data_IF_262470910805
#
_entry.id   IF_262470910805
#
_cell.length_a   1.000
_cell.length_b   1.000
_cell.length_c   1.000
_cell.angle_alpha   90.00
_cell.angle_beta   90.00
_cell.angle_gamma   90.00
#
_symmetry.space_group_name_H-M   'P 1'
#
loop_
_entity.id
_entity.type
_entity.pdbx_description
1 polymer ?
#
# COMPACT_ATOMS: atom_id res chain seq x y z
N UNK A 1 22.20 7.52 23.56
CA UNK A 1 21.60 9.13 23.05
C UNK A 1 21.09 9.56 21.70
N UNK A 2 19.72 9.81 21.64
CA UNK A 2 19.19 10.28 20.56
C UNK A 2 19.07 11.50 20.40
N UNK A 3 19.42 12.06 19.05
CA UNK A 3 19.65 13.37 19.05
C UNK A 3 18.19 13.65 18.14
N UNK A 4 17.61 14.48 19.15
CA UNK A 4 16.33 14.46 18.24
C UNK A 4 16.60 15.55 17.16
N UNK A 5 16.35 15.31 16.41
CA UNK A 5 16.35 15.85 14.88
C UNK A 5 15.47 16.90 14.75
N UNK A 6 14.00 16.70 15.33
CA UNK A 6 13.40 18.16 15.44
C UNK A 6 13.77 19.71 15.87
N UNK A 7 15.17 19.68 16.19
CA UNK A 7 15.59 21.01 16.23
C UNK A 7 15.63 22.02 15.12
N UNK A 8 16.19 21.38 13.70
CA UNK A 8 16.49 21.90 12.90
C UNK A 8 15.59 22.90 12.19
N UNK A 9 13.99 22.26 12.39
CA UNK A 9 12.81 22.52 11.69
C UNK A 9 12.29 23.92 11.70
N UNK A 10 12.65 24.52 13.26
CA UNK A 10 12.34 25.82 13.71
C UNK A 10 13.40 27.07 13.52
N UNK A 11 14.43 27.35 12.74
CA UNK A 11 15.13 28.29 12.31
C UNK A 11 15.21 28.07 10.55
N UNK A 12 14.40 27.67 9.93
CA UNK A 12 14.25 27.56 8.74
C UNK A 12 13.64 29.29 7.65
N UNK A 13 14.84 30.05 7.19
CA UNK A 13 15.10 31.41 7.01
C UNK A 13 13.63 31.76 6.22
N UNK A 14 13.32 32.62 6.39
CA UNK A 14 11.88 33.00 6.04
C UNK A 14 11.35 33.17 4.98
N UNK A 15 12.14 33.41 3.67
CA UNK A 15 12.54 33.34 2.35
C UNK A 15 12.85 32.18 2.03
N UNK A 16 13.08 30.82 2.76
CA UNK A 16 13.07 29.42 2.63
C UNK A 16 11.50 28.98 3.11
N UNK A 17 10.66 29.62 3.15
CA UNK A 17 9.30 29.33 3.70
C UNK A 17 8.01 29.72 2.84
N UNK A 18 9.05 30.64 1.69
CA UNK A 18 8.34 31.06 0.84
C UNK A 18 7.95 30.42 -0.01
N UNK A 19 6.64 29.62 -0.81
CA UNK A 19 6.69 28.92 -1.67
C UNK A 19 6.90 27.74 -2.53
N UNK A 20 6.16 27.03 -2.10
CA UNK A 20 6.38 25.69 -3.08
C UNK A 20 7.13 24.25 -3.00
N UNK A 21 7.99 24.21 -3.86
CA UNK A 21 8.56 22.58 -3.77
C UNK A 21 9.99 22.77 -3.68
N UNK A 22 10.77 23.79 -3.12
CA UNK A 22 11.73 24.56 -2.91
C UNK A 22 12.60 23.30 -2.56
N UNK A 23 13.67 22.60 -3.10
CA UNK A 23 14.23 21.43 -2.86
C UNK A 23 13.89 20.23 -3.40
N UNK A 24 12.64 20.11 -4.04
CA UNK A 24 11.72 19.06 -4.77
C UNK A 24 11.89 19.15 -6.20
N UNK A 25 12.08 20.06 -6.45
CA UNK A 25 12.20 20.05 -8.22
C UNK A 25 12.74 19.17 -8.92
N UNK A 26 14.01 18.54 -8.25
CA UNK A 26 14.16 17.15 -9.05
C UNK A 26 13.78 15.91 -8.96
N UNK A 27 12.36 15.79 -7.93
CA UNK A 27 11.68 14.67 -7.80
C UNK A 27 10.46 14.38 -8.48
N UNK A 28 10.59 13.11 -8.88
CA UNK A 28 10.05 12.68 -10.10
C UNK A 28 8.86 11.87 -9.22
N UNK A 29 7.87 11.07 -9.78
CA UNK A 29 7.10 10.34 -9.41
C UNK A 29 8.01 9.16 -9.16
N UNK A 30 9.01 8.54 -9.93
CA UNK A 30 9.71 7.49 -9.93
C UNK A 30 11.01 7.34 -8.41
N UNK A 31 10.77 8.59 -7.89
CA UNK A 31 11.73 9.03 -6.70
C UNK A 31 10.66 8.71 -5.83
N UNK A 32 9.33 8.45 -5.63
CA UNK A 32 8.29 8.71 -4.57
C UNK A 32 7.68 7.51 -4.08
N UNK A 33 7.75 6.75 -3.64
CA UNK A 33 6.79 5.48 -2.88
C UNK A 33 6.03 5.73 -2.25
N UNK A 34 4.36 4.97 -3.27
CA UNK A 34 3.24 4.68 -2.83
C UNK A 34 2.63 4.67 -1.66
N UNK A 35 2.30 5.16 -0.41
CA UNK A 35 2.05 4.82 1.18
C UNK A 35 1.17 3.14 0.45
N UNK A 36 1.41 2.08 1.50
CA UNK A 36 0.90 0.63 1.62
C UNK A 36 0.35 0.66 2.72
N UNK A 37 -1.07 0.11 3.15
CA UNK A 37 -1.04 -0.19 4.48
C UNK A 37 -1.07 -1.56 4.54
N UNK A 38 -0.65 -2.47 5.30
CA UNK A 38 -0.25 -3.96 5.84
C UNK A 38 -0.83 -4.23 7.09
N UNK A 39 -1.98 -4.87 6.68
CA UNK A 39 -2.49 -6.42 8.02
C UNK A 39 -1.23 -7.09 8.52
N UNK A 40 -0.51 -6.57 9.77
CA UNK A 40 0.70 -7.38 10.04
C UNK A 40 -0.02 -9.07 11.19
N UNK A 41 0.92 -9.72 9.89
CA UNK A 41 0.65 -11.50 10.49
C UNK A 41 1.83 -11.50 12.08
N UNK A 42 1.39 -12.78 12.02
CA UNK A 42 2.42 -13.38 13.64
C UNK A 42 4.03 -13.44 13.06
N UNK A 43 4.32 -13.25 11.91
CA UNK A 43 5.70 -13.68 11.58
C UNK A 43 6.36 -12.28 10.09
N UNK A 44 5.41 -11.02 10.62
CA UNK A 44 5.59 -10.00 10.44
C UNK A 44 6.85 -9.03 10.67
N UNK A 45 7.87 -8.68 9.96
CA UNK A 45 9.26 -8.48 10.45
C UNK A 45 8.64 -6.99 11.73
N UNK A 46 7.63 -6.56 11.49
CA UNK A 46 7.40 -5.54 11.68
C UNK A 46 6.72 -5.77 13.72
N UNK A 47 6.72 -7.02 13.73
CA UNK A 47 6.00 -7.52 15.25
C UNK A 47 7.40 -7.97 15.73
N UNK A 48 8.66 -8.78 14.92
CA UNK A 48 9.46 -9.17 15.81
C UNK A 48 10.68 -8.08 16.35
N UNK A 49 10.79 -8.02 17.41
CA UNK A 49 11.46 -7.18 18.60
C UNK A 49 13.00 -7.13 18.33
N UNK A 50 13.53 -8.19 17.44
CA UNK A 50 14.97 -8.14 17.06
C UNK A 50 15.17 -7.72 15.31
N UNK A 51 14.16 -7.43 14.71
CA UNK A 51 14.56 -7.24 13.55
C UNK A 51 14.38 -5.20 13.12
N UNK A 52 15.25 -5.26 12.31
CA UNK A 52 15.14 -3.61 12.04
C UNK A 52 14.16 -2.90 11.04
N UNK A 53 13.15 -3.99 11.05
CA UNK A 53 11.82 -3.35 10.54
C UNK A 53 10.70 -3.39 11.62
N UNK A 54 11.20 -3.91 13.06
CA UNK A 54 10.49 -3.63 14.49
C UNK A 54 9.60 -2.35 13.87
N UNK A 55 8.63 -2.54 14.49
CA UNK A 55 7.26 -0.85 14.63
C UNK A 55 7.22 -1.34 16.96
N UNK A 56 7.49 -0.47 17.36
CA UNK A 56 7.13 -0.57 18.45
C UNK A 56 5.50 -0.68 19.05
N UNK A 57 5.25 -1.27 19.85
CA UNK A 57 3.70 -1.81 20.33
C UNK A 57 2.93 -2.28 19.36
N UNK A 58 3.77 -3.03 17.71
CA UNK A 58 2.83 -3.33 16.93
C UNK A 58 2.79 -4.76 16.93
N UNK A 59 1.47 -5.21 16.75
CA UNK A 59 0.84 -6.88 16.95
C UNK A 59 0.29 -7.23 15.68
N UNK A 60 -0.20 -8.79 16.09
CA UNK A 60 -0.85 -9.18 14.88
C UNK A 60 -2.01 -8.98 14.10
N UNK A 61 -2.05 -9.11 13.98
CA UNK A 61 -3.56 -7.78 12.93
C UNK A 61 -3.81 -6.61 13.29
N UNK A 62 -2.68 -5.31 13.51
CA UNK A 62 -2.72 -4.29 13.61
C UNK A 62 -2.60 -3.79 11.89
N UNK A 63 -2.85 -2.61 11.53
CA UNK A 63 -3.08 -2.13 10.06
C UNK A 63 -1.73 -1.14 9.90
N UNK A 64 -0.26 -1.39 9.79
CA UNK A 64 0.89 -0.02 9.66
C UNK A 64 0.84 0.31 7.84
N UNK A 65 1.01 1.60 8.09
CA UNK A 65 1.47 2.26 6.91
C UNK A 65 2.94 1.93 6.46
N UNK A 66 3.76 1.49 5.33
CA UNK A 66 4.80 0.95 5.10
C UNK A 66 5.91 1.84 4.93
N UNK A 67 5.69 3.18 4.29
CA UNK A 67 6.45 4.55 4.44
C UNK A 67 6.25 5.09 5.50
N UNK A 68 5.42 5.75 6.26
CA UNK A 68 5.32 6.49 7.71
C UNK A 68 5.56 5.70 8.68
N UNK A 69 5.53 4.37 8.54
CA UNK A 69 5.44 3.37 9.94
C UNK A 69 4.95 3.68 11.04
N UNK A 70 3.48 4.16 10.87
CA UNK A 70 2.31 4.52 11.57
C UNK A 70 1.90 3.33 11.48
N UNK A 71 1.52 3.31 13.15
CA UNK A 71 0.39 2.22 13.52
C UNK A 71 -0.90 2.48 13.67
N UNK A 72 -1.58 2.03 13.04
CA UNK A 72 -3.66 2.51 12.93
C UNK A 72 -4.16 1.52 14.07
N UNK A 73 -3.29 0.84 14.61
CA UNK A 73 -4.00 -0.74 15.32
C UNK A 73 -5.00 -1.52 14.52
N UNK A 74 -5.85 -2.11 14.98
CA UNK A 74 -6.68 -2.88 14.19
C UNK A 74 -7.78 -2.78 13.78
N UNK A 75 -8.43 -1.50 13.82
CA UNK A 75 -8.99 -0.68 12.46
C UNK A 75 -8.53 0.48 12.57
N UNK A 76 -8.85 1.15 10.90
CA UNK A 76 -9.06 2.20 10.32
C UNK A 76 -9.99 2.82 9.54
N UNK A 77 -10.64 3.91 9.94
CA UNK A 77 -11.51 4.61 9.15
C UNK A 77 -11.03 5.34 7.75
N UNK A 78 -11.77 4.73 6.68
CA UNK A 78 -11.11 5.06 5.16
C UNK A 78 -12.16 4.92 4.15
N UNK A 79 -12.15 6.15 3.70
CA UNK A 79 -13.18 5.89 2.61
C UNK A 79 -12.15 5.45 0.88
N UNK A 80 -12.81 4.86 0.49
CA UNK A 80 -12.57 4.01 -1.04
C UNK A 80 -12.53 4.74 -2.07
N UNK A 81 -11.90 5.29 -2.78
CA UNK A 81 -11.79 6.60 -3.84
C UNK A 81 -11.49 5.70 -5.05
N UNK A 82 -10.92 4.15 -5.28
CA UNK A 82 -10.36 3.81 -6.45
C UNK A 82 -10.34 2.32 -6.25
N UNK A 83 -10.81 1.09 -7.00
CA UNK A 83 -10.23 0.27 -6.76
C UNK A 83 -9.96 -0.07 -8.63
N UNK A 84 -8.51 -1.36 -8.41
CA UNK A 84 -8.25 -1.90 -9.78
C UNK A 84 -7.90 -3.30 -9.38
N UNK A 85 -8.08 -4.10 -10.51
CA UNK A 85 -7.49 -5.68 -10.41
C UNK A 85 -6.13 -6.00 -11.16
N UNK A 86 -5.82 -6.60 -10.84
CA UNK A 86 -4.17 -6.84 -11.69
C UNK A 86 -3.54 -8.20 -11.26
N UNK A 87 -3.20 -8.77 -12.38
CA UNK A 87 -2.58 -10.17 -11.83
C UNK A 87 -1.22 -9.91 -12.37
N UNK A 88 -0.62 -10.27 -10.92
CA UNK A 88 1.18 -9.71 -10.80
C UNK A 88 2.18 -11.10 -10.94
N UNK A 89 2.77 -11.27 -11.88
CA UNK A 89 3.64 -12.65 -12.64
C UNK A 89 4.88 -12.07 -11.55
N UNK A 90 5.32 -13.48 -10.91
CA UNK A 90 6.75 -13.51 -10.25
C UNK A 90 7.13 -14.97 -10.68
N UNK A 91 8.22 -15.15 -10.68
CA UNK A 91 9.17 -15.93 -11.00
C UNK A 91 9.39 -16.76 -9.65
N UNK A 92 9.22 -17.86 -9.86
CA UNK A 92 9.37 -18.88 -8.74
C UNK A 92 10.30 -19.10 -7.73
N UNK A 93 10.17 -19.31 -6.53
CA UNK A 93 11.37 -18.53 -5.75
C UNK A 93 12.72 -20.26 -6.00
N UNK A 94 12.15 -20.93 -6.17
CA UNK A 94 13.21 -21.94 -6.38
C UNK A 94 13.65 -22.01 -7.91
N UNK A 95 13.42 -20.58 -8.76
CA UNK A 95 13.61 -20.50 -10.03
C UNK A 95 14.50 -19.14 -9.87
N UNK A 96 14.67 -18.89 -9.03
CA UNK A 96 15.76 -17.30 -8.12
C UNK A 96 14.61 -16.33 -8.12
N UNK A 97 12.90 -16.24 -7.93
CA UNK A 97 12.17 -15.75 -7.48
C UNK A 97 12.88 -14.12 -8.57
N UNK A 98 11.89 -13.17 -8.02
CA UNK A 98 11.68 -11.65 -8.71
C UNK A 98 10.68 -11.56 -9.29
N UNK A 99 10.01 -10.10 -9.51
CA UNK A 99 9.00 -9.59 -10.24
C UNK A 99 8.92 -9.61 -11.58
N UNK A 100 8.02 -10.27 -12.35
CA UNK A 100 7.84 -10.28 -13.65
C UNK A 100 7.54 -8.71 -14.62
N UNK A 101 6.20 -8.79 -13.89
CA UNK A 101 5.11 -7.68 -14.41
C UNK A 101 3.94 -7.46 -14.01
N UNK A 102 3.48 -6.90 -13.74
CA UNK A 102 1.74 -6.81 -13.52
C UNK A 102 0.74 -6.53 -14.91
N UNK A 103 0.18 -7.14 -14.50
CA UNK A 103 -0.74 -7.40 -15.91
C UNK A 103 -2.78 -7.07 -16.21
N UNK A 104 -3.23 -6.66 -16.64
CA UNK A 104 -4.65 -6.23 -16.64
C UNK A 104 -5.27 -7.82 -16.79
N UNK A 105 -4.77 -8.81 -17.66
CA UNK A 105 -5.46 -9.54 -17.24
C UNK A 105 -4.75 -11.40 -16.49
N UNK A 106 -4.93 -12.50 -16.28
CA UNK A 106 -4.37 -13.57 -16.30
C UNK A 106 -3.73 -13.89 -17.95
N UNK A 107 -4.75 -13.63 -19.05
CA UNK A 107 -4.61 -13.82 -20.33
C UNK A 107 -3.09 -13.44 -21.08
N UNK A 108 -3.31 -12.14 -20.79
CA UNK A 108 -2.58 -11.10 -21.15
C UNK A 108 -0.73 -11.73 -19.98
N UNK A 109 -1.09 -12.01 -19.43
CA UNK A 109 0.12 -12.34 -18.22
C UNK A 109 0.38 -13.94 -19.00
N UNK A 110 0.45 -14.81 -19.41
CA UNK A 110 0.29 -15.83 -20.16
C UNK A 110 0.74 -15.38 -21.32
N UNK A 111 0.11 -14.65 -22.38
CA UNK A 111 0.63 -14.24 -23.74
C UNK A 111 1.98 -13.76 -23.62
N UNK A 112 2.31 -12.98 -22.66
CA UNK A 112 3.24 -12.10 -22.39
C UNK A 112 4.99 -13.37 -22.17
N UNK A 113 4.76 -14.23 -21.34
CA UNK A 113 5.35 -15.30 -20.82
C UNK A 113 5.83 -15.55 -21.73
N UNK A 114 5.01 -16.83 -22.84
CA UNK A 114 4.99 -17.04 -24.08
C UNK A 114 6.01 -16.54 -25.01
N UNK A 115 5.81 -15.04 -25.33
CA UNK A 115 5.93 -14.20 -26.11
C UNK A 115 8.22 -13.87 -25.67
N UNK A 116 8.12 -13.94 -24.66
CA UNK A 116 9.19 -13.86 -24.04
C UNK A 116 9.73 -15.50 -23.84
N UNK A 117 9.10 -16.63 -24.26
CA UNK A 117 9.97 -17.66 -24.19
C UNK A 117 9.85 -18.25 -23.28
N UNK A 118 9.38 -17.79 -22.04
CA UNK A 118 9.48 -18.29 -20.24
C UNK A 118 8.12 -19.19 -20.27
N UNK A 119 8.61 -20.23 -19.64
CA UNK A 119 7.51 -21.56 -19.15
C UNK A 119 6.79 -21.07 -18.26
N UNK A 120 5.42 -20.78 -18.34
CA UNK A 120 4.54 -20.48 -17.54
C UNK A 120 4.73 -21.23 -15.95
N UNK A 121 5.10 -22.48 -16.05
CA UNK A 121 5.40 -23.37 -14.69
C UNK A 121 6.17 -22.98 -13.95
N UNK A 122 7.81 -22.15 -14.32
CA UNK A 122 8.76 -21.92 -13.26
C UNK A 122 7.95 -20.17 -13.09
N UNK A 123 6.65 -19.56 -12.97
CA UNK A 123 6.26 -18.60 -12.53
C UNK A 123 4.77 -18.66 -12.07
N UNK A 124 4.50 -17.88 -10.85
CA UNK A 124 3.48 -17.38 -9.95
C UNK A 124 2.93 -16.86 -10.69
N UNK A 125 1.73 -16.57 -10.86
CA UNK A 125 0.43 -15.32 -11.78
C UNK A 125 -0.49 -15.50 -10.65
N UNK A 126 -0.48 -14.50 -9.67
CA UNK A 126 -0.96 -13.70 -8.56
C UNK A 126 -2.44 -12.70 -9.14
N UNK A 127 -3.62 -12.96 -8.80
CA UNK A 127 -5.07 -12.20 -9.26
C UNK A 127 -4.86 -11.18 -7.35
N UNK A 128 -4.43 -9.83 -7.48
CA UNK A 128 -4.42 -9.07 -6.40
C UNK A 128 -5.05 -7.90 -7.19
N UNK A 129 -6.09 -7.68 -6.03
CA UNK A 129 -7.05 -6.59 -5.77
C UNK A 129 -6.61 -4.99 -5.22
N UNK A 130 -6.41 -4.16 -5.59
CA UNK A 130 -5.85 -3.25 -5.07
C UNK A 130 -7.23 -1.94 -4.84
N UNK A 131 -7.28 -1.13 -3.69
CA UNK A 131 -8.02 -0.48 -3.19
C UNK A 131 -7.65 0.80 -2.72
N UNK A 132 -7.59 1.64 -3.14
CA UNK A 132 -7.12 2.99 -3.36
C UNK A 132 -7.67 3.89 -2.03
N UNK A 133 -7.25 4.51 -0.79
CA UNK A 133 -7.90 4.47 0.26
C UNK A 133 -7.21 5.95 0.87
N UNK A 134 -8.63 6.54 1.29
CA UNK A 134 -8.25 7.80 2.14
C UNK A 134 -8.23 7.65 3.61
N UNK A 135 -7.31 7.58 4.29
CA UNK A 135 -7.50 7.83 5.84
C UNK A 135 -8.77 9.02 6.59
N UNK A 136 -9.79 8.40 7.27
CA UNK A 136 -10.68 9.40 7.76
C UNK A 136 -10.28 9.30 9.04
N UNK A 137 -10.45 10.83 9.61
CA UNK A 137 -10.52 10.83 11.08
C UNK A 137 -11.78 10.52 11.62
N UNK A 138 -11.65 9.47 12.97
CA UNK A 138 -12.98 9.34 13.27
C UNK A 138 -14.04 10.33 13.86
N UNK A 139 -13.29 10.84 14.78
CA UNK A 139 -13.59 12.29 15.40
C UNK A 139 -14.54 13.43 14.96
N UNK A 140 -13.30 13.49 13.96
CA UNK A 140 -13.55 15.06 12.73
C UNK A 140 -14.16 14.56 11.52
N UNK A 141 -14.04 13.67 11.52
CA UNK A 141 -14.40 14.08 9.93
C UNK A 141 -13.89 13.69 8.94
N UNK A 142 -12.68 14.47 9.44
CA UNK A 142 -11.47 14.99 8.20
C UNK A 142 -10.80 13.97 7.42
N UNK A 143 -10.48 13.99 6.16
CA UNK A 143 -9.82 13.07 5.37
C UNK A 143 -8.42 13.20 4.79
N UNK A 144 -8.00 12.46 4.77
CA UNK A 144 -6.07 12.70 4.81
C UNK A 144 -6.28 13.07 2.90
N UNK A 145 -5.22 13.56 2.81
CA UNK A 145 -4.69 14.37 1.40
C UNK A 145 -4.22 13.22 0.27
N UNK A 146 -3.72 12.53 1.15
CA UNK A 146 -2.31 11.58 0.33
C UNK A 146 -3.07 9.89 0.45
N UNK A 147 -3.32 9.42 -0.50
CA UNK A 147 -3.88 8.15 -0.66
C UNK A 147 -3.21 7.16 -0.08
N UNK A 148 -3.62 6.26 0.74
CA UNK A 148 -2.69 4.99 0.09
C UNK A 148 -3.50 3.45 -0.26
N UNK A 149 -2.38 2.54 -0.41
CA UNK A 149 -2.73 1.46 -1.23
C UNK A 149 -3.17 0.39 0.23
N UNK A 150 -4.12 -0.26 -0.45
CA UNK A 150 -4.64 -1.83 0.76
C UNK A 150 -4.86 -2.90 -0.71
N UNK A 151 -3.59 -3.85 -0.67
CA UNK A 151 -3.32 -5.03 -1.38
C UNK A 151 -3.94 -6.07 -0.92
N UNK A 152 -5.14 -6.88 -1.36
CA UNK A 152 -5.65 -7.93 -1.44
C UNK A 152 -5.06 -9.05 -2.25
N UNK A 153 -4.65 -10.29 -2.20
CA UNK A 153 -4.24 -11.05 -2.50
C UNK A 153 -4.70 -12.32 -1.75
N UNK A 154 -4.76 -13.88 -2.69
CA UNK A 154 -5.07 -14.98 -2.51
C UNK A 154 -5.70 -14.83 -0.92
N UNK A 155 -5.98 -15.42 0.53
CA UNK A 155 -7.12 -15.17 1.28
C UNK A 155 -7.86 -13.62 1.85
N UNK A 156 -6.91 -12.72 1.36
CA UNK A 156 -7.62 -11.79 1.07
C UNK A 156 -8.50 -11.02 0.08
N UNK A 157 -8.71 -11.84 -1.33
CA UNK A 157 -9.59 -11.36 -2.06
C UNK A 157 -10.71 -11.88 -1.97
N UNK A 158 -11.32 -12.85 -0.99
CA UNK A 158 -12.71 -12.98 -0.69
C UNK A 158 -13.40 -11.51 0.24
N UNK A 159 -12.24 -11.22 1.03
CA UNK A 159 -12.24 -9.55 1.76
C UNK A 159 -12.80 -8.99 1.22
N UNK A 160 -12.13 -8.31 -0.15
CA UNK A 160 -11.95 -7.67 -0.85
C UNK A 160 -13.23 -7.82 -2.20
N UNK A 161 -13.96 -8.73 -2.40
CA UNK A 161 -15.03 -9.17 -2.59
C UNK A 161 -16.22 -8.67 -2.24
N UNK A 162 -16.36 -9.37 -1.18
CA UNK A 162 -17.29 -8.66 0.10
C UNK A 162 -17.35 -7.21 0.25
N UNK A 163 -16.13 -7.08 0.49
CA UNK A 163 -16.69 -4.99 0.67
C UNK A 163 -16.90 -4.64 -0.24
N UNK A 164 -16.59 -5.01 -1.83
CA UNK A 164 -16.68 -4.37 -3.17
C UNK A 164 -18.69 -4.86 -3.32
N UNK A 165 -19.23 -5.98 -3.08
CA UNK A 165 -20.40 -6.12 -2.72
C UNK A 165 -21.13 -5.57 -1.81
N UNK A 166 -20.41 -5.27 -0.85
CA UNK A 166 -21.82 -4.11 0.01
C UNK A 166 -21.28 -2.34 -0.67
N UNK A 167 -20.21 -2.01 -1.23
CA UNK A 167 -20.16 -1.07 -2.04
C UNK A 167 -21.11 -1.07 -2.52
N UNK A 168 -21.06 -1.81 -3.91
CA UNK A 168 -22.44 -2.23 -4.48
C UNK A 168 -23.54 -1.82 -4.58
N UNK A 169 -23.95 -2.39 -3.29
CA UNK A 169 -25.17 -2.48 -2.64
C UNK A 169 -25.58 -1.38 -1.97
N UNK A 170 -24.76 -0.39 -1.29
CA UNK A 170 -25.07 0.91 -0.72
C UNK A 170 -25.47 1.43 -2.03
N UNK A 171 -25.41 1.50 -3.27
CA UNK A 171 -25.60 2.82 -4.50
C UNK A 171 -24.88 4.02 -4.26
N UNK A 172 -24.59 4.86 -5.46
CA UNK A 172 -23.79 5.51 -5.47
C UNK A 172 -22.38 5.40 -5.68
N UNK A 173 -21.71 6.48 -5.53
CA UNK A 173 -19.85 6.59 -5.77
C UNK A 173 -19.20 6.05 -4.43
N UNK A 174 -18.18 5.44 -5.13
CA UNK A 174 -17.55 4.31 -3.72
C UNK A 174 -17.04 5.26 -2.96
N UNK A 175 -16.51 6.45 -3.18
CA UNK A 175 -16.19 7.58 -2.25
C UNK A 175 -17.15 7.90 -1.32
N UNK A 176 -18.74 7.96 -1.55
CA UNK A 176 -19.76 8.50 -0.82
C UNK A 176 -20.07 7.60 0.54
N UNK A 177 -19.39 6.43 1.20
CA UNK A 177 -19.57 5.86 1.81
C UNK A 177 -17.97 5.87 2.82
N UNK A 178 -18.70 6.08 4.08
CA UNK A 178 -17.19 5.59 5.45
C UNK A 178 -17.07 4.00 5.33
N UNK A 179 -15.88 3.30 5.70
CA UNK A 179 -15.72 1.86 5.82
C UNK A 179 -14.41 1.89 7.14
#
# INVERSE_FOLDING_TARGET
MSKDISIIATEVPAHVKTGGNLGNENISSEHMMVPRVKQLQQLSNEVDENHSEHIENAKPGDFVNTVTRENYGKEVYVVNVHFKEDFIVWVKREKGGGLVGTFPSKEDAIAYLSEQGKLVDDHEITQTQTHQLLKMDEKTGEVADIPFLFDCASSKLRVSREWNTQIARKGGDRFSSLW
#
